data_IF_046408713431
#
_entry.id   IF_046408713431
#
_cell.length_a   1.000
_cell.length_b   1.000
_cell.length_c   1.000
_cell.angle_alpha   90.00
_cell.angle_beta   90.00
_cell.angle_gamma   90.00
#
_symmetry.space_group_name_H-M   'P 1'
#
loop_
_entity.id
_entity.type
_entity.pdbx_description
1 polymer ?
#
# COMPACT_ATOMS: atom_id res chain seq x y z
N UNK A 1 0.90 1.03 -33.75
CA UNK A 1 2.01 0.41 -33.58
C UNK A 1 1.98 0.02 -32.15
N UNK A 2 1.82 -1.32 -31.50
CA UNK A 2 2.05 -1.24 -30.30
C UNK A 2 3.37 -0.79 -29.72
N UNK A 3 3.79 0.21 -28.55
CA UNK A 3 5.10 0.26 -28.27
C UNK A 3 5.42 -1.43 -26.91
N UNK A 4 6.60 -1.58 -26.88
CA UNK A 4 7.27 -2.52 -26.06
C UNK A 4 6.90 -2.12 -24.15
N UNK A 5 6.70 -0.61 -24.65
CA UNK A 5 6.56 -0.17 -23.09
C UNK A 5 5.56 -0.05 -22.58
N UNK A 6 4.11 -0.02 -23.58
CA UNK A 6 3.17 -0.67 -23.07
C UNK A 6 2.87 -1.71 -22.74
N UNK A 7 3.34 -2.69 -23.90
CA UNK A 7 3.21 -3.93 -22.89
C UNK A 7 3.74 -4.66 -22.04
N UNK A 8 4.94 -4.24 -21.43
CA UNK A 8 5.42 -4.05 -20.36
C UNK A 8 4.55 -3.49 -18.99
N UNK A 9 3.91 -2.47 -19.37
CA UNK A 9 2.92 -1.57 -18.71
C UNK A 9 1.72 -2.52 -17.78
N UNK A 10 0.86 -3.70 -19.08
CA UNK A 10 0.22 -3.82 -19.01
C UNK A 10 0.33 -5.23 -18.68
N UNK A 11 1.28 -5.82 -18.73
CA UNK A 11 1.96 -7.25 -18.00
C UNK A 11 2.02 -6.95 -16.77
N UNK A 12 2.83 -6.04 -16.88
CA UNK A 12 3.23 -5.57 -14.81
C UNK A 12 1.83 -5.01 -14.01
N UNK A 13 0.73 -4.88 -14.90
CA UNK A 13 -0.84 -4.10 -14.34
C UNK A 13 -1.29 -5.35 -14.16
N UNK A 14 -1.60 -6.43 -14.90
CA UNK A 14 -2.28 -8.11 -15.00
C UNK A 14 -1.75 -8.87 -14.06
N UNK A 15 -0.44 -8.61 -13.70
CA UNK A 15 0.60 -9.53 -13.06
C UNK A 15 -0.13 -9.24 -11.46
N UNK A 16 0.31 -8.08 -10.78
CA UNK A 16 0.03 -7.47 -10.12
C UNK A 16 -0.98 -7.66 -9.61
N UNK A 17 -2.31 -6.94 -10.21
CA UNK A 17 -4.18 -7.51 -10.25
C UNK A 17 -4.41 -8.56 -9.86
N UNK A 18 -3.77 -9.86 -10.46
CA UNK A 18 -4.18 -11.10 -10.11
C UNK A 18 -3.57 -11.93 -8.67
N UNK A 19 -2.42 -11.20 -8.33
CA UNK A 19 -1.41 -11.45 -7.24
C UNK A 19 -1.59 -11.13 -6.10
N UNK A 20 -1.83 -9.85 -6.20
CA UNK A 20 -2.31 -9.26 -4.83
C UNK A 20 -3.49 -9.50 -4.29
N UNK A 21 -3.20 -9.73 -2.86
CA UNK A 21 -4.39 -10.14 -1.69
C UNK A 21 -4.63 -8.80 -1.21
N UNK A 22 -5.95 -8.42 -1.61
CA UNK A 22 -6.35 -7.45 -1.12
C UNK A 22 -6.03 -7.18 0.19
N UNK A 23 -6.74 -8.27 1.21
CA UNK A 23 -6.67 -8.03 2.79
C UNK A 23 -5.45 -7.77 3.43
N UNK A 24 -4.13 -8.49 2.83
CA UNK A 24 -3.62 -7.84 3.23
C UNK A 24 -2.41 -6.14 3.19
N UNK A 25 -2.64 -5.57 1.97
CA UNK A 25 -2.66 -4.45 1.65
C UNK A 25 -3.25 -3.43 2.57
N UNK A 26 -4.87 -3.86 3.11
CA UNK A 26 -5.54 -2.97 3.41
C UNK A 26 -5.12 -2.85 5.02
N UNK A 27 -4.85 -4.47 5.51
CA UNK A 27 -4.19 -4.04 6.88
C UNK A 27 -3.00 -3.90 7.07
N UNK A 28 -2.03 -3.22 5.96
CA UNK A 28 -0.88 -2.44 5.96
C UNK A 28 -1.12 -1.14 6.52
N UNK A 29 -2.87 -0.37 5.00
CA UNK A 29 -3.14 0.68 4.87
C UNK A 29 -3.84 1.15 6.24
N UNK A 30 -4.28 0.24 7.34
CA UNK A 30 -5.05 0.39 8.41
C UNK A 30 -3.90 0.45 9.67
N UNK A 31 -2.91 -0.26 9.51
CA UNK A 31 -1.54 0.02 10.41
C UNK A 31 -1.54 1.61 10.19
N UNK A 32 -0.70 1.96 9.00
CA UNK A 32 -0.44 2.95 8.62
C UNK A 32 -0.89 3.89 9.15
N UNK A 33 -2.60 4.07 9.08
CA UNK A 33 -3.56 4.94 9.36
C UNK A 33 -3.26 5.41 10.64
N UNK A 34 -3.33 4.24 11.76
CA UNK A 34 -3.46 3.75 12.76
C UNK A 34 -2.15 4.21 13.60
N UNK A 35 -1.03 4.43 13.01
CA UNK A 35 0.30 5.38 13.48
C UNK A 35 0.35 6.60 13.32
N UNK A 36 -0.20 6.74 12.37
CA UNK A 36 -0.23 8.67 11.85
C UNK A 36 -1.24 8.73 13.33
N UNK A 37 -2.26 8.40 13.25
CA UNK A 37 -3.32 8.45 14.54
C UNK A 37 -2.96 8.93 15.46
N UNK A 38 -2.29 8.09 16.00
CA UNK A 38 -1.50 7.69 17.47
C UNK A 38 -0.23 7.71 17.35
N UNK A 39 0.11 9.23 17.26
CA UNK A 39 1.57 9.51 17.59
C UNK A 39 1.88 9.50 19.07
N UNK A 40 3.77 8.86 19.30
CA UNK A 40 3.69 8.29 20.33
C UNK A 40 3.56 9.27 21.37
N UNK A 41 2.96 9.52 22.36
CA UNK A 41 2.79 10.13 23.95
C UNK A 41 3.66 9.67 24.91
N UNK A 42 4.67 9.97 24.95
CA UNK A 42 5.96 8.92 25.45
C UNK A 42 7.34 9.10 25.96
N UNK A 43 7.87 10.52 25.77
CA UNK A 43 9.24 10.90 25.92
C UNK A 43 9.30 11.69 27.46
N UNK A 44 9.09 10.78 28.75
CA UNK A 44 9.92 11.61 29.86
C UNK A 44 9.20 10.94 31.14
N UNK A 45 8.57 9.53 30.76
CA UNK A 45 8.09 8.59 32.24
C UNK A 45 9.20 7.70 32.59
N UNK A 46 9.70 7.87 33.76
CA UNK A 46 10.57 7.16 34.80
C UNK A 46 10.08 5.71 35.23
N UNK A 47 8.61 5.09 35.33
CA UNK A 47 8.01 4.74 36.25
C UNK A 47 7.27 3.68 35.18
N UNK A 48 7.92 1.85 35.29
CA UNK A 48 7.71 1.31 34.16
C UNK A 48 6.55 0.73 34.49
N UNK A 49 5.64 0.76 35.26
CA UNK A 49 4.39 0.39 35.49
C UNK A 49 3.30 0.90 34.66
N UNK A 50 3.68 2.26 35.08
CA UNK A 50 2.82 3.35 34.43
C UNK A 50 3.10 3.42 33.33
N UNK A 51 4.21 2.80 32.36
CA UNK A 51 4.80 2.67 31.07
C UNK A 51 3.92 1.70 30.32
N UNK A 52 3.82 0.41 31.27
CA UNK A 52 3.27 -0.69 30.65
C UNK A 52 1.66 -0.69 30.57
N UNK A 53 0.96 0.22 31.59
CA UNK A 53 -0.20 0.55 31.74
C UNK A 53 -0.70 1.11 31.15
N UNK A 54 0.17 2.23 30.33
CA UNK A 54 -0.70 3.38 29.49
C UNK A 54 -0.34 2.48 27.46
N UNK A 55 0.81 1.77 27.50
CA UNK A 55 0.79 0.60 26.26
C UNK A 55 0.26 -0.25 26.37
N UNK A 56 -0.68 -0.92 27.23
CA UNK A 56 -2.03 -1.94 27.69
C UNK A 56 -3.17 -0.50 26.60
N UNK A 57 -3.27 0.42 27.46
CA UNK A 57 -4.40 1.76 26.78
C UNK A 57 -4.13 2.12 25.83
N UNK A 58 -3.27 2.19 25.19
CA UNK A 58 -2.53 2.66 23.62
C UNK A 58 -3.43 1.35 23.07
N UNK A 59 -2.60 0.47 23.16
CA UNK A 59 -2.74 -1.29 22.59
C UNK A 59 -4.34 -1.35 22.53
N UNK A 60 -5.41 -0.89 23.72
CA UNK A 60 -6.78 -1.39 23.30
C UNK A 60 -7.31 -0.11 22.80
N UNK A 61 -6.74 0.89 22.79
CA UNK A 61 -7.27 2.14 21.79
C UNK A 61 -6.89 2.54 20.19
N UNK A 62 -5.91 1.12 20.31
CA UNK A 62 -5.36 0.80 18.71
C UNK A 62 -6.45 -0.21 18.28
N UNK A 63 -6.37 -1.28 18.43
CA UNK A 63 -7.22 -2.51 18.85
C UNK A 63 -8.75 -1.99 18.28
N UNK A 64 -9.30 -0.72 19.30
CA UNK A 64 -10.71 -0.22 19.03
C UNK A 64 -10.93 0.36 17.75
N UNK A 65 -9.79 1.19 17.41
CA UNK A 65 -9.83 1.33 16.35
C UNK A 65 -9.46 1.61 14.82
N UNK A 66 -8.95 0.26 15.41
CA UNK A 66 -8.53 -1.21 13.85
C UNK A 66 -9.76 -1.41 13.65
N UNK A 67 -10.35 -2.26 14.97
CA UNK A 67 -11.96 -2.40 14.93
C UNK A 67 -13.40 -1.93 14.21
N UNK A 68 -13.13 -0.64 14.71
CA UNK A 68 -14.32 0.43 14.22
C UNK A 68 -13.85 0.69 12.58
N UNK A 69 -12.36 1.02 11.78
CA UNK A 69 -12.26 0.99 10.54
C UNK A 69 -12.53 -0.36 9.74
N UNK A 70 -12.22 -1.70 10.59
CA UNK A 70 -12.84 -2.81 9.62
C UNK A 70 -14.40 -2.97 9.97
N UNK A 71 -14.88 -2.13 10.59
CA UNK A 71 -16.31 -1.92 10.67
C UNK A 71 -16.93 -1.34 9.51
N UNK A 72 -16.46 -0.11 9.50
CA UNK A 72 -16.53 0.80 8.51
C UNK A 72 -16.21 0.62 7.25
N UNK A 73 -15.23 -0.35 6.59
CA UNK A 73 -15.12 -0.87 5.82
C UNK A 73 -15.85 -2.01 5.49
N UNK A 74 -16.49 -2.92 6.43
CA UNK A 74 -17.46 -3.87 6.26
C UNK A 74 -18.76 -3.07 5.95
N UNK A 75 -19.23 -2.18 6.36
CA UNK A 75 -20.79 -1.43 6.20
C UNK A 75 -20.83 -1.05 4.87
N UNK A 76 -19.05 -0.24 4.56
CA UNK A 76 -19.18 -0.15 3.11
C UNK A 76 -19.36 -1.38 2.24
N UNK A 77 -18.63 -2.19 2.50
CA UNK A 77 -18.78 -3.28 1.49
C UNK A 77 -19.89 -3.62 0.86
N UNK A 78 -20.79 -3.42 2.13
CA UNK A 78 -22.42 -4.00 2.04
C UNK A 78 -23.25 -3.34 1.96
N UNK A 79 -22.96 -1.37 1.63
CA UNK A 79 -23.79 -0.50 0.93
C UNK A 79 -23.10 -0.29 -0.45
N UNK A 80 -22.62 -0.65 -1.22
CA UNK A 80 -21.60 -0.69 -2.30
C UNK A 80 -21.25 -1.83 -2.89
N UNK A 81 -21.66 -3.00 -3.23
CA UNK A 81 -21.59 -4.28 -3.47
C UNK A 81 -21.30 -4.22 -5.15
N UNK A 82 -20.72 -3.00 -5.64
CA UNK A 82 -20.66 -3.38 -6.81
C UNK A 82 -19.14 -2.72 -7.27
N UNK A 83 -18.72 -1.81 -5.86
CA UNK A 83 -17.62 -1.11 -5.87
C UNK A 83 -16.59 -1.78 -4.35
N UNK A 84 -16.45 -3.05 -4.65
CA UNK A 84 -16.18 -4.03 -3.35
C UNK A 84 -14.47 -2.86 -3.24
N UNK A 85 -14.21 -2.56 -1.77
CA UNK A 85 -12.78 -2.08 -2.01
C UNK A 85 -11.73 -2.59 -2.24
N UNK A 86 -12.08 -4.03 -2.02
CA UNK A 86 -10.71 -5.06 -2.82
C UNK A 86 -10.38 -4.89 -4.43
N UNK A 87 -11.54 -4.53 -5.15
CA UNK A 87 -11.30 -3.66 -6.89
C UNK A 87 -10.54 -2.72 -6.70
N UNK A 88 -10.96 -1.45 -5.95
CA UNK A 88 -10.47 -0.39 -6.23
C UNK A 88 -8.38 -0.71 -5.49
N UNK A 89 -7.92 -1.72 -4.43
CA UNK A 89 -7.03 -1.76 -3.67
C UNK A 89 -6.40 -2.88 -5.42
N UNK A 90 -6.83 -3.67 -6.14
CA UNK A 90 -6.54 -4.35 -7.28
C UNK A 90 -5.86 -3.02 -8.38
N UNK A 91 -6.99 -2.99 -8.58
CA UNK A 91 -6.75 -1.58 -9.72
C UNK A 91 -6.01 -0.43 -9.47
N UNK A 92 -5.27 0.02 -7.82
CA UNK A 92 -4.46 0.92 -7.10
C UNK A 92 -3.18 0.36 -7.56
N UNK A 93 -3.05 -0.61 -6.67
CA UNK A 93 -2.12 -1.15 -7.03
C UNK A 93 -1.28 -1.66 -8.40
N UNK A 94 -2.43 -2.32 -9.16
CA UNK A 94 -1.83 -2.62 -10.63
C UNK A 94 -1.43 -1.41 -11.17
N UNK A 95 -1.97 -0.03 -11.34
CA UNK A 95 -1.23 1.00 -12.06
C UNK A 95 -0.67 1.59 -11.34
N UNK A 96 -0.02 1.31 -9.91
CA UNK A 96 1.34 1.61 -9.44
C UNK A 96 2.25 0.81 -9.97
N UNK A 97 2.23 -0.90 -9.82
CA UNK A 97 2.94 -1.60 -10.60
C UNK A 97 3.10 -1.36 -11.96
N UNK A 98 2.21 -0.96 -12.78
CA UNK A 98 2.28 -0.96 -14.12
C UNK A 98 3.63 0.23 -14.43
N UNK A 99 3.55 1.69 -13.61
CA UNK A 99 3.51 3.04 -13.72
C UNK A 99 5.35 2.58 -13.13
N UNK A 100 5.93 2.18 -11.78
CA UNK A 100 6.92 1.83 -12.04
C UNK A 100 7.34 0.91 -12.93
N UNK A 101 6.99 -0.59 -13.71
CA UNK A 101 7.64 -1.27 -14.42
C UNK A 101 7.97 -0.18 -15.86
N UNK A 102 7.13 0.67 -16.49
CA UNK A 102 7.26 1.34 -17.42
C UNK A 102 8.40 2.46 -17.04
N UNK A 103 8.37 3.29 -15.79
CA UNK A 103 9.71 4.07 -15.81
C UNK A 103 10.96 3.17 -15.59
N UNK A 104 11.01 2.08 -14.82
CA UNK A 104 11.98 1.03 -14.76
C UNK A 104 12.96 0.57 -16.18
N UNK A 105 11.88 0.27 -17.35
CA UNK A 105 12.01 -0.14 -18.73
C UNK A 105 12.32 1.15 -18.90
N UNK A 106 12.21 2.13 -19.21
CA UNK A 106 12.74 3.78 -19.79
C UNK A 106 14.13 3.77 -19.16
N UNK A 107 14.59 3.53 -17.80
CA UNK A 107 16.01 3.96 -17.15
C UNK A 107 16.62 2.75 -17.94
N UNK A 108 16.26 1.31 -17.73
CA UNK A 108 17.26 0.69 -18.21
C UNK A 108 17.49 0.78 -19.69
N UNK A 109 16.52 0.79 -20.68
CA UNK A 109 15.79 1.33 -22.35
C UNK A 109 17.39 2.58 -22.47
N UNK A 110 17.42 3.47 -21.17
CA UNK A 110 18.21 4.83 -21.79
C UNK A 110 19.39 4.29 -21.20
N UNK A 111 19.98 3.76 -20.49
CA UNK A 111 21.49 3.14 -20.12
C UNK A 111 21.76 2.17 -21.54
N UNK A 112 20.95 1.15 -21.91
CA UNK A 112 21.26 0.52 -23.16
C UNK A 112 21.91 1.30 -24.40
N UNK A 113 21.03 2.55 -24.63
CA UNK A 113 21.07 3.36 -25.60
C UNK A 113 22.45 4.16 -25.78
N UNK A 114 22.80 4.74 -24.23
CA UNK A 114 23.83 5.53 -23.65
C UNK A 114 25.12 4.39 -24.44
N UNK A 115 25.07 3.28 -23.71
CA UNK A 115 26.24 2.62 -23.76
C UNK A 115 26.82 2.20 -25.47
N UNK A 116 25.70 2.16 -26.57
CA UNK A 116 25.72 2.04 -28.20
C UNK A 116 26.39 3.38 -28.08
N UNK A 117 26.19 4.48 -28.02
CA UNK A 117 26.72 6.13 -28.64
C UNK A 117 27.91 6.33 -28.26
N UNK A 118 28.44 5.60 -27.28
CA UNK A 118 30.01 5.68 -26.56
C UNK A 118 30.96 4.63 -27.58
N UNK A 119 30.44 3.98 -28.40
CA UNK A 119 31.16 2.88 -28.94
C UNK A 119 31.50 3.33 -30.73
N UNK A 120 30.79 4.60 -30.96
CA UNK A 120 31.29 4.90 -32.22
C UNK A 120 31.99 6.72 -31.97
#
# INVERSE_FOLDING_TARGET
MISLDWICGQCAFIYAFNKIKPAVIVDKLIEAVVDVLVPGKGAGESNWFWRNLRSLERDSDRISKELDIRGELRNWDSEFPFFHHELIVRYAAGFLASAVAVAAFGQVRSLFSSSKRSRY
#
